data_IF_817158432533
#
_entry.id   IF_817158432533
#
_cell.length_a   1.000
_cell.length_b   1.000
_cell.length_c   1.000
_cell.angle_alpha   90.00
_cell.angle_beta   90.00
_cell.angle_gamma   90.00
#
_symmetry.space_group_name_H-M   'P 1'
#
loop_
_entity.id
_entity.type
_entity.pdbx_description
1 polymer ?
#
# COMPACT_ATOMS: atom_id res chain seq x y z
N UNK A 1 2.70 13.84 -32.89
CA UNK A 1 2.43 14.27 -32.07
C UNK A 1 1.39 13.78 -31.03
N UNK A 2 1.03 12.73 -30.53
CA UNK A 2 0.15 12.05 -29.67
C UNK A 2 0.25 12.76 -28.52
N UNK A 3 -1.16 12.61 -28.03
CA UNK A 3 -2.07 13.63 -27.39
C UNK A 3 -2.43 12.76 -25.89
N UNK A 4 -1.27 12.33 -25.50
CA UNK A 4 -1.64 10.95 -24.59
C UNK A 4 -3.07 11.66 -23.46
N UNK A 5 -4.07 11.41 -24.30
CA UNK A 5 -5.44 12.13 -22.95
C UNK A 5 -5.91 11.10 -22.72
N UNK A 6 -5.23 10.11 -21.48
CA UNK A 6 -5.89 8.89 -20.77
C UNK A 6 -5.30 8.90 -19.45
N UNK A 7 -4.27 9.73 -19.14
CA UNK A 7 -3.66 9.63 -17.70
C UNK A 7 -4.83 10.08 -16.54
N UNK A 8 -5.48 8.97 -16.35
CA UNK A 8 -6.62 9.04 -15.61
C UNK A 8 -6.29 9.83 -14.16
N UNK A 9 -6.84 11.26 -14.38
CA UNK A 9 -6.40 12.24 -13.07
C UNK A 9 -7.05 11.54 -12.08
N UNK A 10 -5.84 10.79 -11.33
CA UNK A 10 -6.21 10.67 -9.39
C UNK A 10 -5.91 12.01 -8.93
N UNK A 11 -6.88 11.73 -7.56
CA UNK A 11 -7.10 12.92 -6.92
C UNK A 11 -5.76 13.33 -5.79
N UNK A 12 -4.92 12.58 -6.23
CA UNK A 12 -3.83 12.95 -5.45
C UNK A 12 -2.54 12.81 -6.66
N UNK A 13 -2.84 13.52 -7.84
CA UNK A 13 -1.34 13.10 -8.64
C UNK A 13 -0.14 14.35 -8.58
N UNK A 14 -0.66 14.74 -7.51
CA UNK A 14 0.18 16.10 -7.18
C UNK A 14 0.60 16.33 -5.99
N UNK A 15 0.13 15.14 -4.96
CA UNK A 15 -0.05 15.20 -3.73
C UNK A 15 0.77 13.13 -3.39
N UNK A 16 1.89 13.82 -2.10
CA UNK A 16 2.50 12.46 -1.68
C UNK A 16 1.28 11.87 -0.26
N UNK A 17 1.58 10.98 -0.14
CA UNK A 17 0.83 9.83 1.27
C UNK A 17 1.60 9.65 2.30
N UNK A 18 1.41 9.82 3.41
CA UNK A 18 2.31 9.49 4.29
C UNK A 18 1.44 8.85 5.09
N UNK A 19 2.06 7.17 5.41
CA UNK A 19 0.98 5.96 5.93
C UNK A 19 1.89 5.58 7.05
N UNK A 20 1.20 5.71 8.54
CA UNK A 20 1.75 5.58 9.93
C UNK A 20 1.65 4.55 10.02
N UNK A 21 2.65 3.50 10.47
CA UNK A 21 2.72 1.97 10.54
C UNK A 21 3.03 0.87 9.33
N UNK A 22 3.88 0.25 9.33
CA UNK A 22 3.93 -0.71 8.25
C UNK A 22 3.89 -2.35 8.86
N UNK A 23 2.74 -2.10 9.38
CA UNK A 23 1.90 -3.41 9.73
C UNK A 23 1.10 -4.29 8.07
N UNK A 24 0.57 -5.22 8.23
CA UNK A 24 0.02 -5.69 7.10
C UNK A 24 -0.96 -5.22 6.85
N UNK A 25 -1.66 -4.59 6.92
CA UNK A 25 -2.81 -3.11 6.60
C UNK A 25 -1.86 -2.25 6.04
N UNK A 26 -1.11 -1.26 6.47
CA UNK A 26 -0.14 -0.58 6.22
C UNK A 26 -0.01 -0.57 4.89
N UNK A 27 1.03 -1.91 4.94
CA UNK A 27 1.78 -2.21 3.73
C UNK A 27 0.83 -2.88 2.61
N UNK A 28 -0.35 -3.10 2.62
CA UNK A 28 -1.42 -3.42 1.59
C UNK A 28 -1.56 -2.60 1.23
N UNK A 29 -2.22 -1.54 1.70
CA UNK A 29 -2.57 0.13 1.36
C UNK A 29 -1.52 0.97 0.49
N UNK A 30 -0.31 0.96 0.96
CA UNK A 30 0.87 1.17 0.38
C UNK A 30 0.95 0.79 -1.15
N UNK A 31 0.79 -0.71 -0.82
CA UNK A 31 1.47 -1.12 -2.35
C UNK A 31 -0.30 -0.98 -3.59
N UNK A 32 -1.52 -0.90 -3.26
CA UNK A 32 -2.49 -0.83 -3.90
C UNK A 32 -2.46 0.84 -4.17
N UNK A 33 -1.93 2.14 -3.23
CA UNK A 33 -1.47 3.09 -3.94
C UNK A 33 -0.32 3.25 -4.62
N UNK A 34 0.39 2.66 -4.73
CA UNK A 34 2.10 2.55 -5.37
C UNK A 34 1.62 1.91 -6.73
N UNK A 35 0.30 0.58 -6.64
CA UNK A 35 0.03 0.62 -8.24
C UNK A 35 -0.71 1.20 -9.39
N UNK A 36 -1.64 2.36 -8.44
CA UNK A 36 -2.10 3.29 -8.92
C UNK A 36 -1.25 4.55 -9.30
N UNK A 37 0.16 4.19 -9.49
CA UNK A 37 0.64 5.67 -9.82
C UNK A 37 1.02 6.54 -8.62
N UNK A 38 0.70 6.53 -7.42
CA UNK A 38 0.34 7.54 -6.60
C UNK A 38 1.88 7.67 -5.83
N UNK A 39 2.44 8.39 -5.32
CA UNK A 39 3.49 8.61 -4.46
C UNK A 39 3.06 8.33 -3.22
N UNK A 40 3.83 7.46 -2.48
CA UNK A 40 3.20 6.77 -0.76
C UNK A 40 4.78 6.43 -0.53
N UNK A 41 4.97 6.78 0.83
CA UNK A 41 5.61 6.35 2.24
C UNK A 41 5.21 5.57 3.28
N UNK A 42 5.58 5.04 3.57
CA UNK A 42 5.53 4.30 4.89
C UNK A 42 6.25 4.47 6.22
N UNK A 43 5.95 5.14 7.08
CA UNK A 43 6.73 5.27 8.76
C UNK A 43 6.67 4.32 9.48
N UNK A 44 7.40 3.40 9.56
CA UNK A 44 7.45 1.96 10.83
C UNK A 44 8.23 2.34 11.78
N UNK A 45 8.05 2.24 12.76
CA UNK A 45 8.53 2.25 14.39
C UNK A 45 9.28 1.33 14.13
N UNK A 46 9.39 -0.12 13.97
CA UNK A 46 10.14 -1.10 13.95
C UNK A 46 11.83 -0.36 13.48
N UNK A 47 12.78 -0.97 14.13
CA UNK A 47 14.17 -0.26 13.78
C UNK A 47 14.80 -0.95 11.85
N UNK A 48 14.13 -1.90 11.82
CA UNK A 48 14.27 -2.19 10.32
C UNK A 48 13.81 -3.73 10.03
N UNK A 49 13.67 -3.91 8.88
CA UNK A 49 12.76 -4.94 8.17
C UNK A 49 13.18 -6.21 8.70
N UNK A 50 14.28 -6.58 9.32
CA UNK A 50 14.36 -7.99 10.39
C UNK A 50 13.95 -7.64 11.68
N UNK A 51 13.39 -6.85 12.11
CA UNK A 51 12.78 -6.47 13.26
C UNK A 51 11.40 -7.71 13.81
N UNK A 52 11.46 -8.67 15.26
CA UNK A 52 10.82 -9.91 15.10
C UNK A 52 9.45 -9.40 14.95
N UNK A 53 8.81 -9.81 14.66
CA UNK A 53 6.81 -9.24 14.73
C UNK A 53 7.22 -10.74 16.06
N UNK A 54 6.51 -10.31 16.98
CA UNK A 54 5.91 -11.24 18.02
C UNK A 54 4.17 -11.34 18.09
N UNK A 55 3.98 -12.75 17.80
CA UNK A 55 2.15 -13.26 17.55
C UNK A 55 2.18 -14.03 16.99
N UNK A 56 0.85 -14.94 17.33
CA UNK A 56 0.90 -16.22 16.19
C UNK A 56 0.60 -15.89 14.71
N UNK A 57 -0.21 -16.63 14.14
CA UNK A 57 -0.12 -16.73 12.51
C UNK A 57 -1.54 -15.94 12.14
N UNK A 58 -1.68 -15.10 11.12
CA UNK A 58 -2.53 -14.45 10.33
C UNK A 58 -3.07 -15.58 9.31
N UNK A 59 -4.76 -15.58 9.26
CA UNK A 59 -5.60 -16.10 8.15
C UNK A 59 -5.96 -14.89 7.68
N UNK A 60 -6.09 -14.96 6.07
CA UNK A 60 -7.06 -14.69 5.45
C UNK A 60 -8.33 -14.72 4.98
N UNK A 61 -9.14 -14.19 5.36
CA UNK A 61 -10.72 -14.36 5.08
C UNK A 61 -10.51 -14.13 3.75
N UNK A 62 -11.41 -15.10 2.79
CA UNK A 62 -11.74 -14.96 1.28
C UNK A 62 -12.45 -13.52 0.57
N UNK A 63 -13.36 -13.22 1.74
CA UNK A 63 -14.37 -12.24 1.23
C UNK A 63 -13.38 -10.48 1.56
N UNK A 64 -12.53 -10.84 2.25
CA UNK A 64 -11.84 -9.38 2.43
C UNK A 64 -10.03 -10.01 2.43
N UNK A 65 -9.83 -10.20 3.53
CA UNK A 65 -7.79 -10.26 3.58
C UNK A 65 -7.39 -10.84 1.72
N UNK A 66 -8.14 -11.56 1.41
CA UNK A 66 -7.56 -12.06 0.18
C UNK A 66 -7.93 -12.03 -0.87
N UNK A 67 -8.92 -10.83 -0.84
CA UNK A 67 -9.45 -9.53 -1.86
C UNK A 67 -8.91 -9.02 -2.51
N UNK A 68 -7.86 -8.41 -0.99
CA UNK A 68 -6.84 -7.37 -0.60
C UNK A 68 -5.60 -7.77 -1.27
N UNK A 69 -5.10 -9.39 -1.38
CA UNK A 69 -3.88 -9.67 -1.60
C UNK A 69 -4.08 -9.94 -2.86
N UNK A 70 -5.23 -10.12 -3.67
CA UNK A 70 -5.69 -10.24 -5.16
C UNK A 70 -5.31 -9.29 -5.89
N UNK A 71 -5.90 -7.60 -5.51
CA UNK A 71 -5.72 -6.24 -5.78
C UNK A 71 -4.22 -5.69 -5.42
N UNK A 72 -3.66 -6.08 -4.38
CA UNK A 72 -1.95 -5.76 -4.19
C UNK A 72 -0.74 -6.47 -4.84
#
# INVERSE_FOLDING_TARGET
MRIDTDKQMNLLSDKNVAIIGGGPVGLTMARLLQQNDIDVTVYERDKDRQARIFGGTLDLHKTSGQEAMKKA
#
